data_IF_013678281349
#
_entry.id   IF_013678281349
#
_cell.length_a   1.000
_cell.length_b   1.000
_cell.length_c   1.000
_cell.angle_alpha   90.00
_cell.angle_beta   90.00
_cell.angle_gamma   90.00
#
_symmetry.space_group_name_H-M   'P 1'
#
loop_
_entity.id
_entity.type
_entity.pdbx_description
1 polymer ?
#
# COMPACT_ATOMS: atom_id res chain seq x y z
N UNK A 1 -9.06 -42.84 16.16
CA UNK A 1 -8.71 -41.44 16.47
C UNK A 1 -7.84 -40.66 15.34
N UNK A 2 -8.84 -39.64 15.02
CA UNK A 2 -9.11 -39.04 13.99
C UNK A 2 -7.33 -37.89 14.17
N UNK A 3 -6.52 -38.38 12.57
CA UNK A 3 -5.27 -37.75 12.45
C UNK A 3 -6.10 -36.04 11.67
N UNK A 4 -6.22 -35.34 12.81
CA UNK A 4 -6.21 -33.45 11.60
C UNK A 4 -5.60 -33.38 11.12
N UNK A 5 -5.69 -33.01 10.05
CA UNK A 5 -4.80 -32.37 8.97
C UNK A 5 -4.49 -30.63 8.68
N UNK A 6 -3.86 -30.78 8.65
CA UNK A 6 -3.28 -29.44 8.76
C UNK A 6 -4.18 -27.72 8.09
N UNK A 7 -4.27 -26.97 8.70
CA UNK A 7 -4.04 -25.72 7.77
C UNK A 7 -3.11 -24.87 8.16
N UNK A 8 -2.18 -25.00 7.54
CA UNK A 8 -0.89 -24.06 7.56
C UNK A 8 -1.48 -23.09 6.32
N UNK A 9 -1.89 -22.02 6.75
CA UNK A 9 -1.92 -20.52 5.66
C UNK A 9 -0.55 -20.30 5.25
N UNK A 10 -0.34 -20.84 3.84
CA UNK A 10 1.09 -20.51 3.62
C UNK A 10 0.97 -19.19 3.11
N UNK A 11 1.21 -18.11 4.04
CA UNK A 11 1.75 -16.69 4.12
C UNK A 11 2.96 -16.90 3.38
N UNK A 12 2.79 -16.65 1.75
CA UNK A 12 4.10 -16.22 0.99
C UNK A 12 4.02 -15.00 1.45
N UNK A 13 5.57 -14.79 1.92
CA UNK A 13 6.64 -13.92 2.64
C UNK A 13 7.24 -12.57 1.52
N UNK A 14 5.82 -12.01 0.86
CA UNK A 14 6.36 -11.32 0.11
C UNK A 14 7.00 -10.31 0.17
N UNK A 15 8.42 -9.34 0.12
CA UNK A 15 8.73 -8.49 0.67
C UNK A 15 8.20 -7.10 0.46
N UNK A 16 8.32 -6.06 1.35
CA UNK A 16 7.67 -4.77 0.81
C UNK A 16 7.57 -4.52 -0.64
N UNK A 17 9.02 -4.88 -1.19
CA UNK A 17 9.46 -4.44 -2.30
C UNK A 17 8.81 -5.45 -3.54
N UNK A 18 8.51 -6.37 -3.46
CA UNK A 18 7.70 -7.04 -4.21
C UNK A 18 6.18 -6.81 -4.36
N UNK A 19 5.90 -6.66 -2.82
CA UNK A 19 4.60 -5.94 -3.12
C UNK A 19 4.09 -4.97 -3.75
N UNK A 20 5.07 -3.36 -3.61
CA UNK A 20 5.47 -2.59 -3.55
C UNK A 20 5.68 -2.70 -5.93
N UNK A 21 5.90 -4.01 -6.39
CA UNK A 21 6.00 -4.36 -7.86
C UNK A 21 4.51 -4.35 -8.37
N UNK A 22 3.11 -4.66 -7.47
CA UNK A 22 1.97 -4.47 -7.63
C UNK A 22 1.64 -3.41 -7.94
N UNK A 23 1.81 -2.30 -7.54
CA UNK A 23 1.62 -1.11 -7.71
C UNK A 23 2.35 -0.05 -8.23
N UNK A 24 1.87 0.44 -8.80
CA UNK A 24 2.41 1.51 -9.82
C UNK A 24 3.87 2.85 -9.26
N UNK A 25 3.62 2.63 -7.89
CA UNK A 25 4.29 3.26 -6.59
C UNK A 25 4.66 2.55 -5.24
N UNK A 26 5.96 2.80 -4.75
CA UNK A 26 6.07 2.31 -3.53
C UNK A 26 5.57 3.40 -2.03
N UNK A 27 5.75 2.30 -0.98
CA UNK A 27 5.70 3.77 0.24
C UNK A 27 6.89 4.50 0.31
N UNK A 28 7.84 4.11 -0.37
CA UNK A 28 9.32 4.98 0.33
C UNK A 28 8.56 6.86 -0.61
N UNK A 29 8.27 5.99 -1.89
CA UNK A 29 7.29 7.66 -2.97
C UNK A 29 6.86 8.14 -2.60
N UNK A 30 5.74 7.27 -1.75
CA UNK A 30 4.30 8.31 -0.95
C UNK A 30 4.89 9.02 0.06
N UNK A 31 5.79 8.62 0.78
CA UNK A 31 6.20 9.46 2.26
C UNK A 31 7.01 10.37 1.51
N UNK A 32 8.19 10.48 0.58
CA UNK A 32 8.47 11.57 -0.01
C UNK A 32 7.91 12.62 -0.65
N UNK A 33 6.92 12.08 -1.83
CA UNK A 33 6.13 12.91 -1.99
C UNK A 33 5.29 14.11 -0.90
N UNK A 34 4.39 13.14 0.34
CA UNK A 34 4.34 14.02 1.35
C UNK A 34 5.08 14.52 2.27
N UNK A 35 6.38 14.87 2.14
CA UNK A 35 7.20 15.89 2.60
C UNK A 35 7.05 16.76 1.62
N UNK A 36 6.91 17.01 0.65
CA UNK A 36 6.78 18.51 -0.47
C UNK A 36 5.72 18.92 -0.35
N UNK A 37 5.79 20.12 -0.56
CA UNK A 37 4.05 21.02 -0.02
C UNK A 37 4.34 22.07 -0.65
N UNK A 38 3.17 22.86 -1.30
CA UNK A 38 2.74 23.74 -1.70
C UNK A 38 2.98 23.78 -3.39
N UNK A 39 3.34 24.59 -4.15
CA UNK A 39 3.80 24.69 -5.90
C UNK A 39 4.14 23.49 -5.65
N UNK A 40 5.53 23.24 -5.30
CA UNK A 40 6.71 22.10 -5.57
C UNK A 40 5.95 20.87 -5.49
N UNK A 41 5.23 19.98 -4.46
CA UNK A 41 4.48 19.16 -4.42
C UNK A 41 3.32 18.75 -5.25
N UNK A 42 2.47 19.90 -6.17
CA UNK A 42 1.90 20.19 -7.14
C UNK A 42 2.39 19.89 -8.14
N UNK A 43 3.84 20.92 -8.21
CA UNK A 43 4.55 20.36 -9.56
C UNK A 43 4.57 18.99 -9.52
N UNK A 44 5.30 18.32 -8.57
CA UNK A 44 6.05 16.71 -8.28
C UNK A 44 4.85 16.52 -8.83
N UNK A 45 3.55 15.86 -7.89
CA UNK A 45 2.61 15.23 -8.03
C UNK A 45 1.94 15.24 -9.71
N UNK A 46 2.10 16.73 -10.20
CA UNK A 46 1.32 16.17 -12.05
C UNK A 46 2.98 15.94 -12.87
N UNK A 47 4.59 16.09 -12.66
CA UNK A 47 5.13 16.19 -13.21
C UNK A 47 5.62 14.51 -13.08
N UNK A 48 5.63 13.82 -12.24
CA UNK A 48 6.13 12.56 -11.63
C UNK A 48 5.15 11.67 -11.25
N UNK A 49 4.17 11.73 -11.32
CA UNK A 49 3.27 10.75 -11.30
C UNK A 49 1.52 10.99 -12.00
N UNK A 50 1.72 11.81 -12.77
CA UNK A 50 0.79 12.33 -13.67
C UNK A 50 -0.84 12.68 -13.10
N UNK A 51 -0.50 13.99 -12.21
CA UNK A 51 -1.58 14.23 -11.44
C UNK A 51 -2.24 13.54 -10.77
N UNK A 52 -3.60 13.78 -10.25
CA UNK A 52 -4.20 13.08 -9.19
C UNK A 52 -4.87 11.42 -9.63
N UNK A 53 -5.10 11.88 -11.25
CA UNK A 53 -5.86 10.21 -11.98
C UNK A 53 -4.37 9.69 -12.48
N UNK A 54 -3.33 9.72 -12.38
CA UNK A 54 -2.12 9.13 -12.12
C UNK A 54 -1.53 8.47 -10.99
N UNK A 55 -1.88 9.08 -9.89
CA UNK A 55 -1.59 8.86 -8.79
C UNK A 55 -2.81 7.56 -7.92
N UNK A 56 -3.78 8.11 -8.80
CA UNK A 56 -5.04 7.12 -8.67
C UNK A 56 -4.95 5.04 -9.60
N UNK A 57 -4.27 5.80 -10.40
CA UNK A 57 -4.18 4.03 -11.51
C UNK A 57 -2.80 3.70 -10.51
N UNK A 58 -1.78 4.60 -10.57
CA UNK A 58 -0.40 3.49 -9.94
C UNK A 58 -0.69 2.85 -8.57
N UNK A 59 -1.38 3.36 -7.42
CA UNK A 59 -1.99 2.99 -6.16
C UNK A 59 -3.33 2.06 -6.55
N UNK A 60 -4.30 1.75 -7.97
CA UNK A 60 -5.33 1.12 -8.25
C UNK A 60 -6.27 0.77 -7.53
N UNK A 61 -6.90 2.89 -7.43
CA UNK A 61 -8.03 3.02 -6.37
C UNK A 61 -8.89 3.68 -7.44
N UNK A 62 -10.36 3.66 -7.38
CA UNK A 62 -11.46 5.37 -7.90
C UNK A 62 -11.09 6.17 -7.16
N UNK A 63 -10.80 7.11 -7.87
CA UNK A 63 -11.19 8.53 -6.63
C UNK A 63 -12.28 9.04 -6.42
N UNK A 64 -13.18 8.14 -6.78
CA UNK A 64 -14.56 8.47 -6.58
C UNK A 64 -15.27 7.69 -5.51
N UNK A 65 -15.29 6.48 -6.17
CA UNK A 65 -15.58 4.87 -5.19
C UNK A 65 -14.57 4.44 -4.50
N UNK A 66 -13.30 5.00 -4.80
CA UNK A 66 -12.73 4.14 -3.61
C UNK A 66 -12.19 2.30 -3.90
N UNK A 67 -11.82 2.05 -2.98
CA UNK A 67 -11.75 0.33 -3.34
C UNK A 67 -13.01 -0.22 -3.02
N UNK A 68 -13.09 -1.70 -3.62
CA UNK A 68 -14.03 -2.70 -3.30
C UNK A 68 -14.22 -3.41 -1.93
N UNK A 69 -13.45 -3.14 -1.53
CA UNK A 69 -13.49 -3.91 -0.21
C UNK A 69 -12.94 -5.62 -0.48
N UNK A 70 -12.45 -6.19 -1.57
CA UNK A 70 -11.64 -7.46 -1.44
C UNK A 70 -10.77 -7.96 -1.01
N UNK A 71 -11.18 -8.41 -0.20
CA UNK A 71 -9.86 -9.30 1.32
C UNK A 71 -9.02 -9.61 0.49
N UNK A 72 -8.57 -9.43 -0.49
CA UNK A 72 -7.23 -10.04 -1.35
C UNK A 72 -6.96 -8.90 -1.47
N UNK A 73 -7.38 -8.15 -2.17
CA UNK A 73 -6.64 -6.93 -2.53
C UNK A 73 -6.08 -6.17 -1.57
N UNK A 74 -6.93 -6.41 -0.11
CA UNK A 74 -6.35 -5.23 1.52
C UNK A 74 -5.58 -6.48 2.04
N UNK A 75 -5.20 -6.95 1.52
CA UNK A 75 -4.23 -8.22 2.35
C UNK A 75 -2.98 -8.17 1.27
N UNK A 76 -3.09 -7.61 0.14
CA UNK A 76 -2.13 -7.15 -0.74
C UNK A 76 -1.29 -5.70 -0.30
N UNK A 77 -2.58 -5.11 -0.31
CA UNK A 77 -2.34 -3.73 0.27
C UNK A 77 -1.55 -3.38 1.76
N UNK A 78 -2.18 -4.18 2.58
CA UNK A 78 -1.33 -4.32 4.05
C UNK A 78 -0.14 -4.79 4.10
N UNK A 79 0.42 -5.69 2.48
CA UNK A 79 1.91 -6.30 2.63
C UNK A 79 2.47 -5.09 1.82
N UNK A 80 2.25 -4.40 0.97
CA UNK A 80 2.58 -2.98 0.31
C UNK A 80 3.23 -2.23 1.32
N UNK A 81 1.66 -1.38 1.67
CA UNK A 81 2.25 -0.56 2.31
C UNK A 81 2.56 -0.55 4.30
N UNK A 82 2.25 -1.12 4.55
CA UNK A 82 2.05 -1.69 5.86
C UNK A 82 0.59 -1.63 6.72
N UNK A 83 0.56 -1.51 8.11
CA UNK A 83 -0.90 -1.46 8.44
C UNK A 83 -0.94 -0.26 9.50
N UNK A 84 -2.27 0.54 8.65
CA UNK A 84 -2.90 1.59 9.91
C UNK A 84 -2.73 1.70 11.04
N UNK A 85 -1.88 1.11 12.05
CA UNK A 85 -1.83 1.02 13.44
C UNK A 85 -0.13 1.78 13.68
N UNK A 86 -0.74 2.88 14.80
CA UNK A 86 0.39 3.48 15.47
C UNK A 86 0.91 2.64 16.74
N UNK A 87 2.01 2.25 16.41
CA UNK A 87 2.61 1.38 17.30
C UNK A 87 2.74 2.05 18.70
N UNK A 88 2.09 1.71 19.69
CA UNK A 88 2.07 2.06 20.97
C UNK A 88 3.28 1.83 21.89
N UNK A 89 3.75 2.70 22.56
CA UNK A 89 5.15 2.95 22.85
C UNK A 89 5.09 1.65 23.75
N UNK A 90 6.27 0.52 24.00
CA UNK A 90 6.69 0.15 25.10
C UNK A 90 6.35 0.52 26.21
N UNK A 91 5.68 -0.08 26.98
CA UNK A 91 5.69 0.35 28.66
C UNK A 91 7.20 0.25 29.13
N UNK A 92 7.54 1.57 30.17
CA UNK A 92 8.82 1.65 30.44
C UNK A 92 8.92 0.32 31.65
#
# INVERSE_FOLDING_TARGET
>A
MAKKKKSTAVYHHVSADEAGREFGISLLQLKTLMETRGQEGIRELNETYGGIDGLGQRLKTNLITGLSNDETDLAIRITAFGRNEIPRRSPK
#
